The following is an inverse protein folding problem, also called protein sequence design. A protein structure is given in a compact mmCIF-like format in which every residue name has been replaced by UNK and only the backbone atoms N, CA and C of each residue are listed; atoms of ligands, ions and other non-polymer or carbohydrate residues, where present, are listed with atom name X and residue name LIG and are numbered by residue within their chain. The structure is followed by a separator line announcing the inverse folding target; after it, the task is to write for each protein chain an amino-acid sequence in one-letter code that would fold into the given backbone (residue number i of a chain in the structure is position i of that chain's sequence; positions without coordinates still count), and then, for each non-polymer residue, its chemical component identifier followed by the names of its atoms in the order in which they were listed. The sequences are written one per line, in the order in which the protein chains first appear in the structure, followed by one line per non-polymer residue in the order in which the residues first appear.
data_IF_597854974446
#
_entry.id   IF_597854974446
#
_cell.length_a   1.000
_cell.length_b   1.000
_cell.length_c   1.000
_cell.angle_alpha   90.00
_cell.angle_beta   90.00
_cell.angle_gamma   90.00
#
_symmetry.space_group_name_H-M   'P 1'
#
loop_
_entity.id
_entity.type
_entity.pdbx_description
1 polymer ?
#
# COMPACT_ATOMS: atom_id res chain seq x y z
N UNK A 1 -23.89 -44.78 -8.43
CA UNK A 1 -23.73 -43.71 -7.98
C UNK A 1 -22.74 -43.05 -7.82
N UNK A 2 -22.36 -42.38 -8.56
CA UNK A 2 -21.32 -41.65 -8.73
C UNK A 2 -21.07 -40.01 -7.82
N UNK A 3 -20.16 -40.66 -6.67
CA UNK A 3 -19.87 -39.37 -5.57
C UNK A 3 -18.70 -38.09 -6.66
N UNK A 4 -19.54 -37.13 -6.93
CA UNK A 4 -18.12 -36.42 -7.67
C UNK A 4 -17.86 -35.60 -6.16
N UNK A 5 -16.46 -36.05 -5.99
CA UNK A 5 -15.93 -35.50 -4.67
C UNK A 5 -15.73 -33.93 -4.92
N UNK A 6 -16.07 -32.83 -4.53
CA UNK A 6 -15.77 -31.61 -4.66
C UNK A 6 -14.42 -31.83 -4.54
N UNK A 7 -13.43 -30.94 -5.68
CA UNK A 7 -11.95 -30.56 -5.98
C UNK A 7 -11.68 -29.70 -5.14
N UNK A 8 -10.81 -30.03 -4.58
CA UNK A 8 -10.20 -29.31 -3.54
C UNK A 8 -9.70 -27.99 -3.93
N UNK A 9 -9.85 -27.22 -2.93
CA UNK A 9 -8.87 -25.89 -3.58
C UNK A 9 -7.56 -25.80 -3.41
N UNK A 10 -6.99 -24.38 -3.17
CA UNK A 10 -5.79 -24.14 -3.21
C UNK A 10 -5.57 -23.28 -1.92
N UNK A 11 -4.53 -24.43 -1.15
CA UNK A 11 -4.22 -24.20 0.26
C UNK A 11 -3.13 -23.23 0.28
N UNK A 12 -3.22 -21.38 1.32
CA UNK A 12 -2.07 -21.27 1.89
C UNK A 12 -1.04 -21.62 1.98
N UNK A 13 0.51 -20.62 1.31
CA UNK A 13 1.31 -21.30 1.24
C UNK A 13 2.01 -21.10 2.56
N UNK A 14 2.85 -22.44 3.15
CA UNK A 14 3.74 -22.41 4.39
C UNK A 14 4.59 -21.37 4.38
N UNK A 15 4.82 -20.67 5.10
CA UNK A 15 6.12 -19.41 5.04
C UNK A 15 7.36 -20.47 5.45
N UNK A 16 7.68 -21.79 5.98
CA UNK A 16 8.51 -22.75 6.36
C UNK A 16 8.17 -24.25 6.05
N UNK A 17 8.94 -24.59 5.96
CA UNK A 17 8.72 -26.26 5.56
C UNK A 17 9.54 -27.43 6.00
N UNK A 18 9.49 -28.20 7.17
CA UNK A 18 10.38 -29.24 7.46
C UNK A 18 10.65 -30.16 6.74
N UNK A 19 10.21 -31.11 5.50
CA UNK A 19 9.71 -31.55 4.27
C UNK A 19 11.95 -31.21 4.09
N UNK A 20 12.31 -32.83 3.82
CA UNK A 20 13.18 -33.49 3.29
C UNK A 20 13.31 -33.28 2.16
N UNK A 21 11.81 -33.00 1.60
CA UNK A 21 11.94 -33.83 0.13
C UNK A 21 12.39 -32.89 -1.11
N UNK A 22 13.22 -32.84 -1.97
CA UNK A 22 13.54 -31.92 -2.69
C UNK A 22 12.87 -32.52 -3.93
N UNK A 23 13.17 -31.71 -5.13
CA UNK A 23 12.35 -31.71 -6.64
C UNK A 23 13.76 -32.21 -7.72
N UNK A 24 13.17 -33.47 -8.23
CA UNK A 24 14.22 -33.76 -9.07
C UNK A 24 14.51 -32.79 -10.67
N UNK A 25 13.67 -31.90 -10.20
CA UNK A 25 14.30 -30.86 -11.44
C UNK A 25 15.59 -29.87 -11.10
N UNK A 26 16.15 -29.42 -12.11
CA UNK A 26 17.12 -28.75 -12.10
C UNK A 26 17.73 -27.37 -11.04
N UNK A 27 18.35 -26.87 -9.90
CA UNK A 27 18.84 -26.12 -9.37
C UNK A 27 18.04 -24.98 -9.99
N UNK A 28 17.62 -24.14 -9.86
CA UNK A 28 17.49 -22.83 -10.18
C UNK A 28 18.78 -21.55 -9.45
N UNK A 29 19.09 -21.23 -10.17
CA UNK A 29 20.51 -20.24 -10.10
C UNK A 29 19.55 -18.84 -9.79
N UNK A 30 20.06 -17.93 -8.74
CA UNK A 30 19.52 -16.73 -8.73
C UNK A 30 19.89 -15.96 -9.41
N UNK A 31 20.76 -15.75 -10.03
CA UNK A 31 21.31 -14.91 -10.69
C UNK A 31 20.65 -14.98 -12.94
N UNK A 32 20.14 -15.83 -12.92
CA UNK A 32 19.23 -16.28 -14.06
C UNK A 32 17.89 -15.98 -14.04
N UNK A 33 17.50 -15.32 -12.33
CA UNK A 33 16.28 -14.90 -12.07
C UNK A 33 16.04 -13.50 -12.38
N UNK A 34 14.97 -12.76 -12.88
CA UNK A 34 15.03 -11.20 -13.43
C UNK A 34 15.18 -10.83 -11.63
N UNK A 35 15.66 -9.63 -11.54
CA UNK A 35 16.18 -9.00 -10.22
C UNK A 35 15.05 -8.66 -9.16
N UNK A 36 13.90 -8.15 -9.94
CA UNK A 36 12.64 -7.99 -9.24
C UNK A 36 11.93 -9.05 -8.84
N UNK A 37 12.02 -10.29 -9.99
CA UNK A 37 11.55 -11.80 -9.65
C UNK A 37 12.00 -12.42 -8.34
N UNK A 38 12.82 -11.62 -7.38
CA UNK A 38 13.52 -11.95 -6.21
C UNK A 38 13.36 -11.28 -4.83
N UNK A 39 13.11 -11.54 -3.99
CA UNK A 39 13.23 -10.58 -2.20
C UNK A 39 14.08 -10.88 -1.43
N UNK A 40 15.36 -10.66 -1.39
CA UNK A 40 16.23 -11.66 -0.49
C UNK A 40 16.50 -9.79 0.57
N UNK A 41 15.62 -8.90 0.81
CA UNK A 41 16.02 -8.25 1.82
C UNK A 41 15.48 -8.46 3.13
N UNK A 42 14.82 -9.22 3.33
CA UNK A 42 14.67 -10.40 4.74
C UNK A 42 15.47 -11.83 4.72
N UNK A 43 16.76 -12.13 4.71
CA UNK A 43 16.91 -13.37 4.38
C UNK A 43 16.31 -14.79 4.95
N UNK A 44 15.45 -14.04 6.12
CA UNK A 44 14.52 -15.11 6.77
C UNK A 44 13.21 -15.57 6.15
N UNK A 45 13.31 -14.39 5.52
CA UNK A 45 11.95 -14.54 4.69
C UNK A 45 11.91 -14.55 3.32
N UNK A 46 12.87 -14.90 2.84
CA UNK A 46 13.50 -14.65 1.33
C UNK A 46 12.23 -15.34 0.77
N UNK A 47 12.03 -14.63 -1.02
CA UNK A 47 10.85 -15.16 -1.54
C UNK A 47 11.39 -15.01 -3.10
N UNK A 48 11.05 -15.59 -3.48
CA UNK A 48 11.06 -15.45 -5.36
C UNK A 48 9.53 -15.87 -5.71
N UNK A 49 9.57 -15.14 -7.27
CA UNK A 49 8.54 -15.67 -8.30
C UNK A 49 9.02 -17.11 -9.08
N UNK A 50 8.09 -18.12 -8.85
CA UNK A 50 8.34 -19.44 -9.63
C UNK A 50 7.98 -19.37 -10.70
N UNK A 51 8.97 -19.52 -11.72
CA UNK A 51 9.06 -19.64 -13.39
C UNK A 51 7.68 -20.70 -13.85
N UNK A 52 7.49 -21.74 -13.20
CA UNK A 52 5.88 -22.18 -13.63
C UNK A 52 4.59 -21.75 -12.86
N UNK A 53 4.69 -21.00 -11.94
CA UNK A 53 3.46 -20.36 -11.37
C UNK A 53 3.62 -18.85 -11.87
N UNK A 54 4.29 -18.52 -11.61
CA UNK A 54 4.46 -16.75 -11.66
C UNK A 54 4.04 -16.12 -10.39
N UNK A 55 3.99 -16.67 -9.26
CA UNK A 55 3.86 -16.26 -8.16
C UNK A 55 4.75 -16.33 -6.99
N UNK A 56 4.70 -15.44 -5.90
CA UNK A 56 5.91 -15.47 -4.91
C UNK A 56 5.86 -16.69 -4.10
N UNK A 57 6.69 -17.35 -4.01
CA UNK A 57 7.14 -18.32 -3.23
C UNK A 57 8.17 -18.10 -2.45
N UNK A 58 7.89 -18.80 -0.99
CA UNK A 58 8.99 -18.88 0.14
C UNK A 58 10.16 -19.74 -0.40
N UNK A 59 11.12 -19.11 0.38
CA UNK A 59 12.33 -20.05 0.30
C UNK A 59 12.26 -20.20 1.49
N UNK A 60 12.18 -21.86 1.54
CA UNK A 60 12.79 -22.81 2.84
C UNK A 60 13.99 -22.97 2.67
N UNK A 61 15.02 -22.83 4.49
CA UNK A 61 16.01 -23.95 4.58
C UNK A 61 16.99 -22.95 4.74
N UNK A 62 16.90 -21.87 4.23
CA UNK A 62 18.28 -20.73 4.54
C UNK A 62 19.03 -20.86 5.70
N UNK A 63 18.88 -21.39 6.67
CA UNK A 63 19.95 -21.59 7.50
C UNK A 63 19.98 -23.16 7.62
N UNK A 64 20.18 -23.68 6.04
CA UNK A 64 20.47 -24.97 6.18
C UNK A 64 21.05 -25.09 5.20
N UNK A 65 22.54 -26.43 4.02
CA UNK A 65 22.51 -26.84 3.32
C UNK A 65 22.25 -26.80 1.93
N UNK A 66 20.85 -27.34 1.50
CA UNK A 66 20.00 -26.75 1.25
C UNK A 66 18.90 -26.10 0.90
N UNK A 67 18.61 -25.03 0.73
CA UNK A 67 18.09 -24.12 -0.01
C UNK A 67 16.29 -24.51 -0.99
N UNK A 68 15.62 -24.85 -0.91
CA UNK A 68 14.53 -25.09 -2.00
C UNK A 68 13.43 -23.85 -1.94
N UNK A 69 11.99 -23.89 -2.83
CA UNK A 69 11.10 -23.25 -2.67
C UNK A 69 10.21 -24.60 -1.52
N UNK A 70 9.74 -23.70 -0.74
CA UNK A 70 8.04 -24.46 -0.55
C UNK A 70 7.57 -25.31 -0.89
N UNK A 71 6.69 -26.38 -0.78
CA UNK A 71 5.41 -26.77 -1.38
C UNK A 71 4.40 -25.82 -1.92
N UNK A 72 3.70 -25.80 -2.52
CA UNK A 72 3.08 -24.57 -3.06
C UNK A 72 1.83 -25.30 -4.56
N UNK A 73 0.99 -24.88 -4.41
CA UNK A 73 -0.07 -24.83 -5.66
C UNK A 73 0.22 -23.85 -6.51
N UNK A 74 -0.39 -24.00 -7.79
CA UNK A 74 -0.20 -22.90 -9.07
C UNK A 74 -0.85 -21.51 -9.06
N UNK A 75 -2.28 -21.96 -8.36
CA UNK A 75 -3.13 -20.74 -8.45
C UNK A 75 -3.13 -19.97 -6.69
N UNK A 76 -4.52 -18.82 -6.73
CA UNK A 76 -4.41 -18.40 -5.85
C UNK A 76 -5.03 -19.53 -4.58
N UNK A 77 -4.83 -19.34 -3.25
CA UNK A 77 -5.79 -19.69 -2.14
C UNK A 77 -6.71 -19.53 -2.02
N UNK A 78 -7.70 -20.78 -1.59
CA UNK A 78 -9.01 -20.74 -1.58
C UNK A 78 -10.07 -20.48 -2.35
N UNK A 79 -9.43 -19.77 -4.05
CA UNK A 79 -10.22 -20.17 -5.01
C UNK A 79 -9.90 -20.85 -5.98
N UNK A 80 -8.54 -21.19 -6.27
CA UNK A 80 -8.25 -22.29 -7.85
C UNK A 80 -8.50 -23.66 -7.24
N UNK A 81 -8.40 -24.71 -8.28
CA UNK A 81 -7.90 -25.99 -7.61
C UNK A 81 -6.71 -26.08 -6.80
N UNK A 82 -6.68 -27.32 -5.95
CA UNK A 82 -4.96 -27.96 -5.41
C UNK A 82 -4.36 -28.80 -6.28
N UNK A 83 -4.14 -27.51 -7.48
CA UNK A 83 -3.10 -28.00 -8.56
C UNK A 83 -1.78 -27.66 -7.89
N UNK A 84 -0.61 -28.83 -7.76
CA UNK A 84 0.55 -28.71 -7.32
C UNK A 84 0.93 -28.01 -8.30
N UNK A 85 1.79 -27.41 -7.80
CA UNK A 85 3.00 -26.50 -8.92
C UNK A 85 4.51 -28.07 -9.08
N UNK A 86 4.89 -27.64 -10.15
CA UNK A 86 5.67 -28.62 -10.71
C UNK A 86 6.97 -28.13 -9.93
N UNK A 87 7.26 -27.16 -10.23
CA UNK A 87 8.26 -26.09 -9.18
C UNK A 87 8.76 -26.42 -8.09
N UNK A 88 7.23 -26.92 -6.83
CA UNK A 88 7.12 -27.57 -5.50
C UNK A 88 8.67 -27.89 -5.03
N UNK A 89 9.30 -27.67 -4.00
CA UNK A 89 10.42 -28.51 -3.70
C UNK A 89 11.74 -27.82 -4.51
N UNK A 90 11.80 -27.48 -5.75
CA UNK A 90 12.43 -26.94 -6.29
C UNK A 90 13.64 -26.15 -5.67
N UNK A 91 15.24 -26.62 -6.07
CA UNK A 91 16.35 -26.50 -5.28
C UNK A 91 16.88 -25.36 -5.91
N UNK A 92 17.34 -24.44 -4.89
CA UNK A 92 18.06 -23.12 -5.12
C UNK A 92 19.92 -23.12 -5.70
N UNK A 93 20.19 -22.48 -6.39
CA UNK A 93 21.54 -22.71 -5.81
C UNK A 93 21.79 -20.51 -5.55
N UNK A 94 22.41 -20.55 -5.06
CA UNK A 94 22.71 -19.15 -4.10
C UNK A 94 24.28 -18.87 -4.70
N UNK A 95 23.86 -18.02 -6.12
CA UNK A 95 25.42 -17.88 -7.04
C UNK A 95 25.50 -16.66 -7.08
N UNK A 96 24.61 -15.77 -6.66
CA UNK A 96 24.73 -14.35 -5.97
C UNK A 96 24.43 -14.18 -4.41
N UNK A 97 25.57 -13.28 -3.75
CA UNK A 97 25.19 -12.88 -2.29
C UNK A 97 23.98 -11.74 -2.30
N UNK A 98 23.42 -12.02 -1.00
CA UNK A 98 22.37 -10.70 -0.83
C UNK A 98 22.93 -9.63 -0.68
N UNK A 99 24.39 -9.53 -0.88
CA UNK A 99 24.53 -7.55 -0.44
C UNK A 99 25.11 -7.58 -2.35
N UNK A 100 25.06 -8.28 -3.17
CA UNK A 100 25.38 -8.64 -4.36
C UNK A 100 24.06 -8.17 -5.23
N UNK A 101 23.01 -8.92 -4.87
CA UNK A 101 21.51 -9.24 -5.42
C UNK A 101 21.53 -7.35 -4.93
N UNK A 102 21.43 -7.12 -3.58
CA UNK A 102 20.77 -5.54 -2.69
C UNK A 102 21.54 -4.51 -4.16
N UNK A 103 22.99 -4.81 -4.08
CA UNK A 103 23.88 -3.81 -4.87
C UNK A 103 23.25 -2.99 -6.73
N UNK A 104 22.97 -4.53 -7.15
CA UNK A 104 22.61 -4.78 -8.64
C UNK A 104 21.24 -4.03 -8.36
N UNK A 105 20.58 -4.51 -7.68
CA UNK A 105 18.73 -4.11 -7.58
C UNK A 105 18.99 -2.04 -7.44
N UNK A 106 19.55 -1.55 -6.69
CA UNK A 106 19.79 -0.33 -6.36
C UNK A 106 20.64 0.19 -7.72
N UNK A 107 21.66 -0.76 -8.18
CA UNK A 107 22.31 -0.12 -9.40
C UNK A 107 21.12 0.24 -11.03
N UNK A 108 20.40 -0.97 -10.76
CA UNK A 108 19.29 -1.26 -11.71
C UNK A 108 17.90 0.37 -11.74
N UNK A 109 17.46 0.28 -10.34
CA UNK A 109 16.91 1.40 -9.74
C UNK A 109 17.46 2.84 -10.37
N UNK A 110 18.76 3.49 -9.82
CA UNK A 110 19.75 4.15 -10.24
C UNK A 110 19.21 4.83 -11.93
N UNK A 111 19.79 3.54 -12.54
CA UNK A 111 19.30 3.70 -14.42
C UNK A 111 18.38 3.73 -14.62
N UNK A 112 17.18 2.95 -13.86
CA UNK A 112 16.35 3.30 -15.06
C UNK A 112 15.66 4.96 -14.29
N UNK A 113 16.31 5.30 -12.59
CA UNK A 113 16.06 6.75 -12.44
C UNK A 113 16.37 7.79 -13.25
N UNK A 114 17.64 7.62 -13.94
CA UNK A 114 18.29 8.31 -14.49
C UNK A 114 17.60 8.74 -16.01
N UNK A 115 17.10 7.41 -16.62
CA UNK A 115 16.46 8.06 -17.74
C UNK A 115 14.94 8.10 -18.05
N UNK A 116 14.41 8.49 -16.52
CA UNK A 116 13.27 9.02 -16.66
C UNK A 116 13.29 10.22 -15.71
N UNK A 117 13.40 11.69 -16.41
CA UNK A 117 13.08 13.07 -16.42
C UNK A 117 12.27 12.97 -14.75
N UNK A 118 12.54 12.83 -13.72
CA UNK A 118 11.80 12.71 -12.54
C UNK A 118 11.35 14.22 -11.80
N UNK A 119 12.30 15.67 -12.57
CA UNK A 119 11.76 17.20 -12.16
C UNK A 119 10.14 17.49 -12.70
N UNK A 120 9.02 17.68 -12.22
CA UNK A 120 8.08 18.02 -12.12
C UNK A 120 8.75 19.10 -12.10
N UNK A 121 8.47 20.04 -13.03
CA UNK A 121 8.36 21.50 -12.84
C UNK A 121 7.13 21.93 -12.08
N UNK A 122 7.48 22.27 -11.02
CA UNK A 122 6.19 23.26 -10.77
C UNK A 122 5.61 23.59 -11.57
N UNK A 123 4.44 23.81 -11.88
CA UNK A 123 3.51 24.80 -12.77
C UNK A 123 3.33 25.92 -12.14
N UNK A 124 3.97 26.97 -12.96
CA UNK A 124 4.29 28.50 -12.59
C UNK A 124 2.87 28.71 -12.19
N UNK A 125 2.69 29.80 -10.90
CA UNK A 125 1.65 30.21 -10.51
C UNK A 125 1.11 31.31 -11.45
N UNK A 126 -0.21 31.06 -11.85
CA UNK A 126 -0.76 32.72 -12.79
C UNK A 126 -0.38 33.90 -11.64
N UNK A 127 0.22 34.74 -12.48
CA UNK A 127 0.56 36.48 -11.69
C UNK A 127 -0.89 36.58 -10.68
N UNK A 128 -1.63 36.50 -11.32
CA UNK A 128 -3.09 36.71 -10.11
C UNK A 128 -3.05 35.52 -8.50
N UNK A 129 -2.63 34.36 -8.65
CA UNK A 129 -2.45 33.75 -7.95
C UNK A 129 -1.24 34.24 -6.90
N UNK A 130 -0.06 33.90 -7.87
CA UNK A 130 1.22 34.97 -7.38
C UNK A 130 1.36 36.05 -6.09
N UNK A 131 0.81 37.10 -6.71
CA UNK A 131 -0.12 38.29 -5.88
C UNK A 131 -0.76 37.93 -5.25
N UNK A 132 -1.52 37.12 -4.88
CA UNK A 132 -2.40 36.54 -3.37
C UNK A 132 -2.07 35.92 -2.57
N UNK A 133 -0.80 34.71 -2.97
CA UNK A 133 0.02 34.68 -2.07
C UNK A 133 0.97 35.42 -0.98
N UNK A 134 1.53 36.37 -2.32
CA UNK A 134 2.65 37.46 -1.17
C UNK A 134 1.56 38.12 -0.97
N UNK A 135 0.51 38.98 -0.95
CA UNK A 135 -0.48 39.48 -0.12
C UNK A 135 -0.86 38.79 1.20
N UNK A 136 -0.75 37.78 1.22
CA UNK A 136 -0.73 36.48 2.46
C UNK A 136 0.16 36.47 2.92
N UNK A 137 1.45 36.58 2.08
CA UNK A 137 2.66 36.44 3.07
C UNK A 137 2.66 37.65 4.03
N UNK A 138 3.03 38.51 2.93
CA UNK A 138 3.03 40.31 4.25
C UNK A 138 1.88 41.09 4.77
N UNK A 139 0.68 39.74 5.46
CA UNK A 139 -0.35 40.34 6.12
C UNK A 139 0.02 39.42 7.33
N UNK A 140 0.57 40.69 8.37
CA UNK A 140 0.99 40.41 10.24
C UNK A 140 -0.54 40.56 10.82
N UNK A 141 0.25 39.74 11.85
CA UNK A 141 -1.28 39.74 13.10
C UNK A 141 -1.99 40.36 13.23
N UNK A 142 -1.17 41.69 13.71
CA UNK A 142 -1.91 42.98 13.54
C UNK A 142 -2.60 43.56 12.85
N UNK A 143 -2.35 43.48 11.56
CA UNK A 143 -3.06 43.79 10.13
C UNK A 143 -4.09 42.82 10.29
N UNK A 144 -4.45 41.64 10.48
CA UNK A 144 -5.25 40.17 10.83
C UNK A 144 -6.30 40.90 11.96
N UNK A 145 -5.96 41.23 13.24
CA UNK A 145 -6.90 41.74 14.16
C UNK A 145 -7.39 42.92 13.87
N UNK A 146 -6.80 43.85 13.11
CA UNK A 146 -7.69 45.20 12.40
C UNK A 146 -8.52 44.85 11.44
N UNK A 147 -8.45 44.05 10.62
CA UNK A 147 -9.09 43.49 9.22
C UNK A 147 -10.18 42.89 10.11
N UNK A 148 -10.29 42.14 10.99
CA UNK A 148 -11.14 41.49 11.73
C UNK A 148 -11.87 42.53 12.70
N UNK A 149 -11.48 43.41 13.53
CA UNK A 149 -12.40 44.21 14.17
C UNK A 149 -12.77 45.42 13.06
N UNK A 150 -12.29 45.41 11.80
CA UNK A 150 -13.05 46.46 11.06
C UNK A 150 -14.35 45.77 10.81
N UNK A 151 -14.48 44.63 10.83
CA UNK A 151 -15.76 43.57 9.99
C UNK A 151 -17.08 43.30 11.34
N UNK A 152 -15.85 43.41 12.57
CA UNK A 152 -17.06 42.68 13.93
C UNK A 152 -18.49 43.41 14.12
N UNK A 153 -18.60 44.69 13.71
CA UNK A 153 -20.00 45.81 14.04
C UNK A 153 -20.81 45.19 12.70
N UNK A 154 -20.71 44.46 11.52
CA UNK A 154 -20.95 44.11 10.36
C UNK A 154 -21.35 42.49 10.48
N UNK A 155 -20.76 41.80 11.24
CA UNK A 155 -20.81 40.41 11.50
C UNK A 155 -21.75 40.02 12.87
N UNK A 156 -22.01 40.98 13.54
CA UNK A 156 -22.87 40.93 14.63
C UNK A 156 -24.22 41.46 14.54
N UNK A 157 -24.15 42.36 13.86
CA UNK A 157 -25.61 42.93 12.58
C UNK A 157 -26.13 41.84 11.93
N UNK A 158 -25.62 41.22 11.28
CA UNK A 158 -25.71 40.33 10.66
C UNK A 158 -26.21 38.75 11.24
N UNK A 159 -25.56 38.39 12.38
CA UNK A 159 -25.66 37.59 13.10
C UNK A 159 -27.55 38.00 13.66
N UNK A 160 -27.55 39.28 14.33
CA UNK A 160 -28.78 39.70 14.63
C UNK A 160 -30.05 39.51 13.67
N UNK A 161 -29.16 39.48 12.79
CA UNK A 161 -30.39 39.50 11.41
C UNK A 161 -31.06 38.10 11.27
N UNK A 162 -30.14 37.32 11.53
CA UNK A 162 -30.07 35.39 10.99
C UNK A 162 -30.88 34.95 12.65
N UNK A 163 -30.35 35.87 13.44
CA UNK A 163 -31.47 35.31 14.81
C UNK A 163 -33.43 35.69 14.59
N UNK A 164 -33.41 36.42 13.89
CA UNK A 164 -35.08 36.93 13.92
C UNK A 164 -35.52 35.52 12.20
N UNK A 165 -35.93 34.75 13.51
CA UNK A 165 -36.99 33.79 12.82
C UNK A 165 -38.12 34.57 11.73
N UNK A 166 -38.11 34.49 10.24
CA UNK A 166 -39.36 34.68 9.41
C UNK A 166 -40.70 35.05 9.83
N UNK A 167 -41.73 35.65 10.03
CA UNK A 167 -42.92 35.80 10.58
C UNK A 167 -43.81 34.45 9.85
N UNK A 168 -43.95 33.58 10.54
CA UNK A 168 -44.89 32.65 9.89
C UNK A 168 -44.44 31.18 10.27
N UNK A 169 -43.01 30.74 10.12
CA UNK A 169 -42.36 29.82 10.23
C UNK A 169 -42.23 29.37 11.86
N UNK A 170 -42.98 28.01 12.22
CA UNK A 170 -42.23 27.48 13.25
C UNK A 170 -41.24 26.51 13.31
N UNK A 171 -40.31 26.80 14.56
CA UNK A 171 -38.87 26.40 14.40
C UNK A 171 -39.09 24.77 13.91
N UNK A 172 -38.20 24.23 12.91
CA UNK A 172 -38.18 22.95 12.57
C UNK A 172 -37.42 22.32 13.94
N UNK A 173 -38.23 21.43 14.26
CA UNK A 173 -37.86 20.96 15.70
C UNK A 173 -36.21 20.17 14.74
N UNK A 174 -35.12 20.95 15.35
CA UNK A 174 -33.91 20.13 15.06
C UNK A 174 -33.90 19.19 15.97
N UNK A 175 -32.74 18.28 15.76
CA UNK A 175 -32.48 17.34 16.78
C UNK A 175 -31.59 17.95 17.86
N UNK A 176 -32.20 17.66 19.39
CA UNK A 176 -31.75 18.35 20.14
C UNK A 176 -30.19 18.02 20.30
N UNK A 177 -29.34 18.40 19.87
CA UNK A 177 -27.58 18.81 20.54
C UNK A 177 -27.41 19.25 21.52
N UNK A 178 -26.97 17.82 22.05
CA UNK A 178 -26.12 17.80 23.43
C UNK A 178 -25.14 18.77 24.16
N UNK A 179 -25.25 19.63 24.51
CA UNK A 179 -24.63 20.45 25.20
C UNK A 179 -22.89 20.30 25.97
N UNK A 180 -23.19 19.59 26.51
CA UNK A 180 -22.08 18.83 27.67
C UNK A 180 -21.02 17.81 26.87
N UNK A 181 -21.89 17.18 25.71
CA UNK A 181 -21.00 16.25 25.43
C UNK A 181 -21.47 15.09 24.24
N UNK A 182 -20.28 15.84 23.10
CA UNK A 182 -21.37 14.99 21.52
C UNK A 182 -20.17 13.41 21.78
N UNK A 183 -21.22 12.85 21.52
CA UNK A 183 -21.05 11.39 21.06
C UNK A 183 -21.40 11.10 19.63
N UNK A 184 -20.37 10.62 19.05
CA UNK A 184 -20.52 10.39 17.52
C UNK A 184 -21.14 9.15 17.66
N UNK A 185 -22.50 8.57 17.75
CA UNK A 185 -23.07 7.20 17.19
C UNK A 185 -22.54 6.72 15.58
N UNK A 186 -21.80 5.86 15.38
CA UNK A 186 -21.81 5.09 14.11
C UNK A 186 -22.86 4.48 13.92
N UNK A 187 -23.93 5.14 13.25
CA UNK A 187 -24.86 3.98 12.56
C UNK A 187 -24.21 2.84 11.48
N UNK A 188 -24.92 1.86 12.18
CA UNK A 188 -24.68 0.55 11.97
C UNK A 188 -25.66 0.55 10.67
N UNK A 189 -25.20 0.18 9.40
CA UNK A 189 -25.49 -0.45 8.07
C UNK A 189 -24.64 -1.50 7.77
#
# INVERSE_FOLDING_TARGET
MSITAAVPTAKERPRRTRTKRVSGLPALKLSELPLHHIDLRNPLKAVLVCQDCETWVPITGMQSKVQKLVPHHTGKAHIAAALHCRSSNRRLEFDITIPEWRRALTDAVKESSSRTATTVLPKAFSPRTDRTLRARAERTSAGRLADWNAVLSRVADTDKNRRVAPAGDLAAEGPEVPLDKLRPQRSTH
#
